data_IF_229755960486
#
_entry.id   IF_229755960486
#
_cell.length_a   1.000
_cell.length_b   1.000
_cell.length_c   1.000
_cell.angle_alpha   90.00
_cell.angle_beta   90.00
_cell.angle_gamma   90.00
#
_symmetry.space_group_name_H-M   'P 1'
#
loop_
_entity.id
_entity.type
_entity.pdbx_description
1 polymer ?
#
# COMPACT_ATOMS: atom_id res chain seq x y z
N UNK A 1 -78.98 10.02 -25.81
CA UNK A 1 -78.01 8.95 -24.66
C UNK A 1 -76.48 8.94 -25.31
N UNK A 2 -75.81 10.22 -25.11
CA UNK A 2 -74.12 10.60 -25.01
C UNK A 2 -73.36 10.08 -24.01
N UNK A 3 -72.75 8.86 -24.91
CA UNK A 3 -71.58 8.13 -24.24
C UNK A 3 -69.89 8.78 -23.93
N UNK A 4 -69.72 9.29 -22.79
CA UNK A 4 -68.26 9.92 -22.50
C UNK A 4 -67.48 9.14 -22.63
N UNK A 5 -66.18 9.26 -23.65
CA UNK A 5 -65.02 8.32 -23.09
C UNK A 5 -64.27 9.11 -22.50
N UNK A 6 -64.00 8.43 -21.13
CA UNK A 6 -62.93 8.92 -20.14
C UNK A 6 -61.38 8.11 -20.60
N UNK A 7 -60.34 9.37 -21.03
CA UNK A 7 -59.06 8.86 -21.26
C UNK A 7 -58.52 8.61 -19.87
N UNK A 8 -57.73 7.57 -19.75
CA UNK A 8 -56.68 7.14 -18.38
C UNK A 8 -55.41 7.68 -19.42
N UNK A 9 -54.65 8.48 -18.26
CA UNK A 9 -53.42 8.86 -18.65
C UNK A 9 -52.55 7.97 -18.47
N UNK A 10 -51.74 7.55 -19.28
CA UNK A 10 -50.40 6.49 -18.68
C UNK A 10 -49.01 7.22 -18.47
N UNK A 11 -48.99 7.23 -17.34
CA UNK A 11 -48.00 7.25 -16.47
C UNK A 11 -46.73 6.83 -16.60
N UNK A 12 -46.02 7.34 -17.71
CA UNK A 12 -44.63 7.05 -17.76
C UNK A 12 -43.59 6.94 -16.77
N UNK A 13 -43.21 5.56 -16.68
CA UNK A 13 -42.11 5.60 -15.24
C UNK A 13 -40.79 5.84 -16.01
N UNK A 14 -39.92 7.21 -15.67
CA UNK A 14 -38.68 6.63 -16.32
C UNK A 14 -37.84 5.95 -15.00
N UNK A 15 -37.21 4.70 -15.89
CA UNK A 15 -36.42 4.15 -15.10
C UNK A 15 -34.89 4.49 -15.19
N UNK A 16 -34.75 5.39 -13.96
CA UNK A 16 -33.43 5.94 -14.00
C UNK A 16 -32.24 4.84 -13.87
N UNK A 17 -31.74 3.78 -15.23
CA UNK A 17 -30.65 3.14 -14.66
C UNK A 17 -28.99 4.42 -14.64
N UNK A 18 -29.08 4.10 -13.27
CA UNK A 18 -27.54 4.65 -12.79
C UNK A 18 -26.57 3.85 -13.48
N UNK A 19 -25.84 4.25 -14.20
CA UNK A 19 -24.27 3.53 -14.91
C UNK A 19 -23.54 4.18 -13.82
N UNK A 20 -23.05 2.87 -12.86
CA UNK A 20 -21.94 3.05 -12.18
C UNK A 20 -21.10 2.86 -13.51
N UNK A 21 -19.83 4.38 -13.13
CA UNK A 21 -19.32 4.45 -14.40
C UNK A 21 -17.90 3.50 -13.27
N UNK A 22 -17.34 2.77 -13.55
CA UNK A 22 -16.15 1.89 -12.90
C UNK A 22 -15.28 2.24 -13.30
N UNK A 23 -14.27 3.45 -12.53
CA UNK A 23 -13.33 4.07 -12.98
C UNK A 23 -12.20 3.04 -13.48
N UNK A 24 -12.00 3.01 -14.58
CA UNK A 24 -10.91 2.38 -15.11
C UNK A 24 -9.75 2.75 -14.89
N UNK A 25 -9.08 2.50 -14.01
CA UNK A 25 -7.33 3.49 -14.05
C UNK A 25 -6.92 3.53 -15.81
N UNK A 26 -6.54 4.28 -15.63
CA UNK A 26 -5.92 4.98 -17.53
C UNK A 26 -4.60 4.00 -17.33
N UNK A 27 -4.05 3.23 -18.59
CA UNK A 27 -3.41 2.71 -18.59
C UNK A 27 -1.75 3.51 -18.06
N UNK A 28 -1.90 4.81 -18.11
CA UNK A 28 -0.97 6.24 -18.17
C UNK A 28 -0.86 6.31 -16.64
N UNK A 29 -1.12 5.43 -15.70
CA UNK A 29 -1.21 5.91 -14.29
C UNK A 29 0.00 5.45 -13.18
N UNK A 30 0.98 6.44 -12.94
CA UNK A 30 2.37 6.03 -12.14
C UNK A 30 2.73 4.44 -11.60
N UNK A 31 3.18 3.41 -11.74
CA UNK A 31 3.04 2.28 -11.08
C UNK A 31 4.41 1.47 -11.16
N UNK A 32 4.69 1.38 -9.51
CA UNK A 32 5.91 1.10 -8.77
C UNK A 32 5.31 0.91 -7.29
N UNK A 33 4.65 -0.80 -7.37
CA UNK A 33 4.57 -1.31 -6.41
C UNK A 33 5.05 -1.64 -5.06
N UNK A 34 6.51 -1.22 -5.65
CA UNK A 34 7.11 -2.40 -4.28
C UNK A 34 8.72 -1.43 -4.57
N UNK A 35 9.77 -1.61 -3.82
CA UNK A 35 11.04 -0.82 -3.35
C UNK A 35 11.45 -1.17 -4.94
N UNK A 36 11.39 -2.11 -5.45
CA UNK A 36 12.55 -2.82 -6.50
C UNK A 36 11.48 -2.62 -7.78
N UNK A 37 10.34 -1.85 -8.21
CA UNK A 37 9.21 -1.55 -9.05
C UNK A 37 8.51 -3.06 -9.87
N UNK A 38 7.65 -3.40 -10.64
CA UNK A 38 6.74 -3.92 -10.58
C UNK A 38 7.21 -5.26 -11.16
N UNK A 39 8.90 -5.59 -11.58
CA UNK A 39 9.36 -6.47 -12.11
C UNK A 39 10.48 -6.96 -10.63
N UNK A 40 10.85 -6.39 -9.77
CA UNK A 40 12.01 -6.09 -8.71
C UNK A 40 13.36 -6.30 -9.59
N UNK A 41 13.42 -5.73 -10.34
CA UNK A 41 14.93 -5.29 -11.28
C UNK A 41 15.01 -3.83 -11.72
N UNK A 42 14.52 -3.19 -10.58
CA UNK A 42 15.01 -1.77 -10.42
C UNK A 42 15.08 -0.77 -11.70
N UNK A 43 13.80 -1.84 -12.79
CA UNK A 43 13.83 -0.77 -14.07
C UNK A 43 12.74 -0.46 -14.18
N UNK A 44 12.79 1.23 -14.68
CA UNK A 44 11.41 1.65 -15.56
C UNK A 44 11.49 1.27 -16.36
N UNK A 45 10.08 1.00 -16.99
CA UNK A 45 9.30 1.31 -18.57
C UNK A 45 9.23 2.40 -18.81
N UNK A 46 9.28 3.77 -18.40
CA UNK A 46 9.33 5.19 -18.81
C UNK A 46 9.81 5.31 -19.85
N UNK A 47 8.99 5.76 -20.89
CA UNK A 47 9.73 6.63 -21.90
C UNK A 47 9.78 8.46 -21.77
N UNK A 48 10.89 9.01 -23.24
CA UNK A 48 10.44 9.82 -22.87
C UNK A 48 11.15 10.91 -22.07
N UNK A 49 11.99 10.27 -21.42
CA UNK A 49 12.82 10.92 -19.91
C UNK A 49 13.37 11.74 -20.68
N UNK A 50 13.54 13.25 -19.77
CA UNK A 50 15.23 14.52 -20.29
C UNK A 50 16.24 13.84 -20.14
N UNK A 51 17.24 13.76 -21.51
CA UNK A 51 18.28 13.75 -21.23
C UNK A 51 19.40 14.15 -20.45
N UNK A 52 18.66 15.75 -20.02
CA UNK A 52 19.58 16.58 -19.05
C UNK A 52 18.39 17.57 -18.31
N UNK A 53 18.90 17.57 -17.01
CA UNK A 53 18.10 18.13 -16.29
C UNK A 53 18.10 19.44 -16.29
N UNK A 54 17.07 20.50 -16.40
CA UNK A 54 16.87 21.86 -16.82
C UNK A 54 18.22 22.53 -15.82
N UNK A 55 18.66 23.66 -15.72
CA UNK A 55 19.51 24.72 -15.12
C UNK A 55 19.22 24.73 -13.53
N UNK A 56 17.79 24.60 -13.46
CA UNK A 56 17.73 24.94 -12.23
C UNK A 56 17.04 23.73 -11.42
N UNK A 57 17.29 22.37 -12.05
CA UNK A 57 16.87 21.24 -11.91
C UNK A 57 15.17 21.23 -12.17
N UNK A 58 14.60 20.08 -11.78
CA UNK A 58 13.22 19.72 -11.60
C UNK A 58 12.13 20.49 -11.23
N UNK A 59 11.05 20.85 -12.04
CA UNK A 59 9.92 21.38 -11.30
C UNK A 59 9.53 21.19 -10.15
N UNK A 60 9.32 21.47 -8.63
CA UNK A 60 8.79 21.04 -7.93
C UNK A 60 6.79 21.05 -8.30
N UNK A 61 6.46 19.82 -8.30
CA UNK A 61 5.36 19.53 -8.11
C UNK A 61 4.08 20.39 -7.25
N UNK A 62 4.41 19.41 -6.37
CA UNK A 62 3.74 19.69 -4.68
C UNK A 62 4.98 19.08 -3.33
N UNK A 63 4.80 19.11 -2.52
CA UNK A 63 5.40 18.80 -1.05
C UNK A 63 4.21 18.44 0.00
N UNK A 64 4.06 16.87 0.47
CA UNK A 64 3.15 16.52 1.32
C UNK A 64 4.01 16.32 2.84
N UNK A 65 3.54 16.90 3.79
CA UNK A 65 4.02 17.12 5.70
C UNK A 65 3.24 16.18 6.28
N UNK A 66 3.79 15.83 7.17
CA UNK A 66 2.76 14.86 8.32
C UNK A 66 3.41 13.07 7.99
N UNK A 67 3.76 12.95 6.88
CA UNK A 67 4.11 11.61 6.73
C UNK A 67 5.15 10.71 7.44
N UNK A 68 5.76 11.19 8.21
CA UNK A 68 6.68 10.66 9.03
C UNK A 68 7.78 10.47 9.29
N UNK A 69 8.72 10.35 10.29
CA UNK A 69 10.23 9.52 9.88
C UNK A 69 10.64 8.58 9.90
N UNK A 70 11.43 8.76 8.93
CA UNK A 70 11.84 6.82 8.47
C UNK A 70 12.76 6.74 7.14
N UNK A 71 13.18 5.81 6.82
CA UNK A 71 13.82 5.54 5.48
C UNK A 71 12.77 4.70 4.02
N UNK A 72 11.74 4.21 4.97
CA UNK A 72 11.13 3.81 3.58
C UNK A 72 10.76 4.11 2.34
N UNK A 73 10.80 3.62 1.34
CA UNK A 73 10.57 4.34 -0.05
C UNK A 73 9.45 4.61 -0.27
N UNK A 74 8.93 5.39 -0.85
CA UNK A 74 7.91 5.24 -1.76
C UNK A 74 7.13 4.47 -3.31
N UNK A 75 6.03 4.23 -2.65
CA UNK A 75 5.68 3.01 -3.71
C UNK A 75 3.90 3.68 -4.68
N UNK A 76 3.67 3.35 -5.35
CA UNK A 76 2.69 4.27 -6.41
C UNK A 76 1.84 2.74 -6.98
N UNK A 77 0.52 3.06 -6.74
CA UNK A 77 -0.32 1.66 -7.86
C UNK A 77 -1.53 2.33 -7.26
N UNK A 78 -2.85 2.25 -8.10
CA UNK A 78 -4.02 2.43 -8.11
C UNK A 78 -4.26 3.69 -7.97
N UNK A 79 -3.16 4.82 -8.56
CA UNK A 79 -3.76 6.26 -8.53
C UNK A 79 -3.73 6.53 -7.02
N UNK A 80 -2.64 6.13 -6.31
CA UNK A 80 -2.37 6.87 -4.91
C UNK A 80 -0.62 6.26 -4.84
N UNK A 81 -0.03 7.19 -3.55
CA UNK A 81 0.91 7.15 -3.07
C UNK A 81 1.10 6.45 -1.76
N UNK A 82 2.18 5.80 -1.48
CA UNK A 82 2.29 5.07 -0.05
C UNK A 82 3.57 5.08 0.00
N UNK A 83 3.44 4.94 1.58
CA UNK A 83 4.92 5.56 1.93
C UNK A 83 4.86 4.89 3.96
N UNK A 84 5.87 4.80 4.50
CA UNK A 84 5.60 4.63 5.99
C UNK A 84 6.78 5.13 7.11
N UNK A 85 6.09 5.60 7.94
CA UNK A 85 7.33 6.29 8.92
C UNK A 85 6.26 6.58 10.41
N UNK A 86 7.09 7.04 11.33
CA UNK A 86 7.09 7.85 12.66
C UNK A 86 6.11 8.76 12.43
N UNK A 87 4.98 8.88 13.13
CA UNK A 87 4.33 9.75 13.04
C UNK A 87 3.62 9.45 14.52
N UNK A 88 4.01 10.80 15.43
CA UNK A 88 3.86 10.98 16.97
C UNK A 88 4.40 9.60 17.77
N UNK A 89 3.94 8.61 18.48
CA UNK A 89 4.26 7.51 19.28
C UNK A 89 3.98 6.50 18.30
N UNK A 90 3.92 6.73 16.74
CA UNK A 90 3.30 4.87 16.26
C UNK A 90 4.08 5.23 14.56
N UNK A 91 4.76 3.99 14.70
CA UNK A 91 5.02 3.72 13.01
C UNK A 91 3.65 3.39 12.29
N UNK A 92 3.34 4.63 11.47
CA UNK A 92 2.67 4.81 10.99
C UNK A 92 2.37 4.46 9.42
N UNK A 93 1.47 3.54 8.32
CA UNK A 93 1.40 3.71 6.92
C UNK A 93 0.72 4.66 6.76
N UNK A 94 1.07 5.43 5.64
CA UNK A 94 0.50 6.96 4.61
C UNK A 94 -0.25 6.58 3.86
N UNK A 95 -1.43 6.99 2.78
CA UNK A 95 -1.47 6.46 1.69
C UNK A 95 -1.75 8.28 1.34
N UNK A 96 -1.73 8.90 0.21
CA UNK A 96 -2.04 10.33 -0.62
C UNK A 96 -2.53 9.75 -1.65
N UNK A 97 -2.78 10.65 -2.37
CA UNK A 97 -3.73 10.55 -3.96
C UNK A 97 -2.09 11.00 -4.54
N UNK A 98 -2.49 11.32 -5.84
CA UNK A 98 -1.33 11.97 -6.97
C UNK A 98 -0.93 13.41 -6.78
N UNK A 99 -1.87 13.73 -6.44
CA UNK A 99 -1.89 15.50 -5.81
C UNK A 99 -1.57 15.98 -4.31
N UNK A 100 -0.76 14.77 -3.97
CA UNK A 100 0.17 14.86 -2.36
C UNK A 100 -1.10 14.99 -1.21
N UNK A 101 -2.62 15.21 -1.93
CA UNK A 101 -3.49 14.87 -0.51
C UNK A 101 -3.38 13.87 0.53
N UNK A 102 -3.59 13.85 1.99
CA UNK A 102 -3.64 12.38 2.62
C UNK A 102 -4.90 12.00 2.46
N UNK A 103 -5.38 11.02 1.98
CA UNK A 103 -6.07 9.92 1.80
C UNK A 103 -6.09 8.86 3.59
N UNK A 104 -5.42 8.41 3.88
CA UNK A 104 -5.44 7.90 5.44
C UNK A 104 -4.32 7.68 5.95
N UNK A 105 -3.96 7.56 7.08
CA UNK A 105 -2.92 7.21 8.00
C UNK A 105 -3.66 5.63 8.86
N UNK A 106 -2.37 5.09 9.10
CA UNK A 106 -3.08 3.73 10.13
C UNK A 106 -1.90 3.29 10.50
N UNK A 107 -2.16 2.94 11.97
CA UNK A 107 -0.56 2.45 12.77
C UNK A 107 -0.30 1.01 12.42
N UNK A 108 0.74 0.97 12.16
CA UNK A 108 1.25 -0.69 12.14
C UNK A 108 2.56 -0.89 13.47
N UNK A 109 2.28 -0.32 14.56
CA UNK A 109 3.14 -0.82 15.51
C UNK A 109 3.27 0.25 15.84
N UNK A 110 4.38 0.63 17.46
CA UNK A 110 4.93 1.72 17.89
C UNK A 110 6.48 1.85 17.48
N UNK A 111 6.17 3.80 17.79
CA UNK A 111 7.07 4.21 16.55
C UNK A 111 9.21 3.60 17.20
N UNK A 112 9.57 3.19 15.96
CA UNK A 112 10.46 3.03 16.01
C UNK A 112 11.65 3.97 16.47
N UNK A 113 12.54 3.84 17.72
CA UNK A 113 13.29 5.45 18.25
C UNK A 113 14.36 4.89 18.20
N UNK A 114 15.21 3.86 18.29
CA UNK A 114 16.54 3.50 18.09
C UNK A 114 17.36 3.79 16.99
N UNK A 115 18.35 2.77 16.61
CA UNK A 115 19.03 3.08 15.60
C UNK A 115 18.26 3.41 14.31
N UNK A 116 18.67 4.63 13.62
CA UNK A 116 18.04 4.91 12.33
C UNK A 116 16.61 4.65 12.35
N UNK A 117 15.51 6.12 13.54
CA UNK A 117 14.41 6.15 13.75
C UNK A 117 13.38 5.47 12.55
N UNK A 118 11.80 5.69 13.08
CA UNK A 118 11.51 5.12 11.52
C UNK A 118 11.11 3.92 11.40
N UNK A 119 10.04 3.77 10.13
CA UNK A 119 10.44 2.39 8.88
C UNK A 119 11.41 2.36 7.81
N UNK A 120 12.03 1.50 7.78
CA UNK A 120 12.89 0.85 6.92
C UNK A 120 12.43 0.37 5.86
N UNK A 121 11.26 -0.53 6.18
CA UNK A 121 10.83 -1.66 5.29
C UNK A 121 9.69 -0.62 4.32
N UNK A 122 9.75 -0.89 2.93
CA UNK A 122 8.63 -0.35 2.31
C UNK A 122 7.45 -1.02 1.97
N UNK A 123 6.50 -0.26 2.23
CA UNK A 123 5.06 -1.06 2.03
C UNK A 123 4.92 -1.64 0.77
N UNK A 124 4.24 -2.69 0.58
CA UNK A 124 4.20 -3.89 -0.87
C UNK A 124 2.88 -3.31 -1.39
N UNK A 125 2.33 -3.15 -2.86
CA UNK A 125 1.06 -3.50 -3.21
C UNK A 125 0.67 -4.32 -4.36
N UNK A 126 -0.23 -5.02 -4.07
CA UNK A 126 -0.74 -6.20 -4.95
C UNK A 126 -2.13 -5.99 -4.82
N UNK A 127 -2.63 -5.67 -6.26
CA UNK A 127 -3.98 -5.11 -6.70
C UNK A 127 -4.45 -4.71 -5.29
N UNK A 128 -5.49 -4.94 -4.34
CA UNK A 128 -6.51 -4.34 -4.02
C UNK A 128 -5.45 -4.29 -2.04
N UNK A 129 -4.13 -4.72 -1.87
CA UNK A 129 -4.20 -5.15 -0.79
C UNK A 129 -2.74 -4.11 -0.65
N UNK A 130 -2.25 -3.49 0.66
CA UNK A 130 -0.94 -3.31 1.06
C UNK A 130 -0.26 -4.41 2.02
N UNK A 131 1.05 -4.57 2.06
CA UNK A 131 1.80 -5.31 2.85
C UNK A 131 2.34 -4.52 3.60
N UNK A 132 2.88 -4.37 4.61
CA UNK A 132 4.04 -3.64 5.51
C UNK A 132 4.38 -4.73 6.48
N UNK A 133 6.18 -4.48 6.75
CA UNK A 133 6.37 -4.62 8.15
C UNK A 133 7.25 -4.08 8.36
N UNK A 134 6.45 -3.68 10.23
CA UNK A 134 7.34 -3.13 10.79
C UNK A 134 8.97 -3.13 11.16
N UNK A 135 9.46 -1.98 11.83
CA UNK A 135 10.90 -2.61 12.27
C UNK A 135 10.85 -3.49 13.56
N UNK A 136 9.78 -3.50 14.46
CA UNK A 136 9.59 -4.86 15.75
C UNK A 136 8.24 -5.53 15.22
N UNK A 137 8.34 -6.24 13.63
CA UNK A 137 8.56 -7.34 13.22
C UNK A 137 6.95 -7.48 13.05
N UNK A 138 5.92 -6.62 13.49
CA UNK A 138 4.49 -6.47 12.86
C UNK A 138 4.67 -6.87 11.36
N UNK A 139 4.17 -7.32 10.94
CA UNK A 139 4.13 -7.72 9.59
C UNK A 139 2.24 -7.99 9.41
N UNK A 140 1.81 -6.84 8.45
CA UNK A 140 -0.10 -6.84 8.34
C UNK A 140 -0.39 -6.41 7.05
N UNK A 141 -1.62 -6.87 6.29
CA UNK A 141 -2.52 -6.70 5.11
C UNK A 141 -3.22 -5.45 5.63
N UNK A 142 -3.29 -4.66 4.71
CA UNK A 142 -3.99 -3.67 4.57
C UNK A 142 -4.97 -3.67 3.65
N UNK A 143 -6.60 -3.23 3.31
CA UNK A 143 -7.19 -2.87 2.14
C UNK A 143 -6.56 -1.43 1.33
N UNK A 144 -5.69 -1.61 0.20
CA UNK A 144 -4.91 -0.21 0.13
C UNK A 144 -5.68 0.57 0.18
N UNK A 145 -6.78 0.68 -0.60
CA UNK A 145 -8.06 2.05 -0.67
C UNK A 145 -8.08 2.26 0.28
N UNK A 146 -8.84 1.81 1.62
CA UNK A 146 -9.21 2.27 2.95
C UNK A 146 -8.32 2.40 3.73
N UNK A 147 -7.03 2.05 4.01
CA UNK A 147 -6.47 1.69 5.45
C UNK A 147 -6.74 0.35 5.81
N UNK A 148 -8.32 0.06 5.93
CA UNK A 148 -8.56 -1.26 6.88
C UNK A 148 -7.98 -2.25 6.78
N UNK A 149 -7.29 -2.48 8.15
CA UNK A 149 -6.47 -3.78 8.51
C UNK A 149 -7.46 -5.29 7.88
N UNK A 150 -6.63 -6.05 7.41
CA UNK A 150 -7.42 -7.47 7.15
C UNK A 150 -7.06 -8.47 8.05
N UNK A 151 -5.35 -8.68 8.03
CA UNK A 151 -5.00 -9.54 8.99
C UNK A 151 -3.23 -8.86 9.49
N UNK A 152 -2.81 -9.01 10.85
CA UNK A 152 -1.57 -8.84 11.27
C UNK A 152 -1.02 -9.80 11.90
N UNK A 153 0.11 -9.76 12.17
CA UNK A 153 0.99 -11.03 13.55
C UNK A 153 2.55 -10.22 13.34
N UNK A 154 2.52 -10.32 14.64
CA UNK A 154 4.31 -10.21 14.81
C UNK A 154 5.16 -11.75 14.49
N UNK A 155 6.06 -11.25 13.71
CA UNK A 155 7.11 -12.72 12.90
C UNK A 155 7.90 -13.05 13.92
N UNK A 156 8.73 -12.04 15.15
CA UNK A 156 9.26 -12.12 15.75
C UNK A 156 8.74 -13.42 17.15
N UNK A 157 7.70 -13.26 17.74
CA UNK A 157 7.09 -13.50 18.58
C UNK A 157 6.28 -15.11 18.17
N UNK A 158 5.84 -14.99 17.02
CA UNK A 158 5.09 -16.15 16.23
C UNK A 158 6.43 -17.42 16.02
N UNK A 159 7.60 -16.86 15.92
CA UNK A 159 8.66 -17.68 14.72
C UNK A 159 9.95 -17.70 15.60
N UNK A 160 9.97 -17.56 16.72
CA UNK A 160 10.91 -17.09 17.91
C UNK A 160 11.96 -16.30 17.37
N UNK A 161 11.75 -15.37 16.64
CA UNK A 161 12.56 -14.44 15.84
C UNK A 161 13.20 -13.71 16.58
N UNK A 162 14.71 -13.29 16.04
CA UNK A 162 15.44 -12.21 16.72
C UNK A 162 15.47 -10.78 15.63
N UNK A 163 14.94 -9.89 16.57
CA UNK A 163 15.70 -8.21 16.34
C UNK A 163 17.13 -8.76 16.02
N UNK A 164 17.93 -7.54 14.75
CA UNK A 164 18.85 -7.56 14.89
C UNK A 164 19.21 -6.03 15.63
N UNK A 165 20.26 -5.66 15.83
CA UNK A 165 20.87 -3.87 16.01
C UNK A 165 20.18 -2.83 15.24
N UNK A 166 19.65 -3.28 14.03
CA UNK A 166 19.20 -2.60 13.02
C UNK A 166 17.85 -2.47 12.96
N UNK A 167 17.10 -3.09 13.76
CA UNK A 167 15.95 -3.69 13.89
C UNK A 167 15.54 -4.68 12.48
N UNK A 168 14.28 -5.07 12.26
CA UNK A 168 13.95 -5.33 10.57
C UNK A 168 13.54 -4.56 9.74
N UNK A 169 14.17 -4.27 8.73
CA UNK A 169 14.34 -3.10 7.32
C UNK A 169 14.31 -3.86 6.15
N UNK A 170 13.13 -5.28 5.97
CA UNK A 170 13.14 -5.87 5.04
C UNK A 170 12.04 -5.08 4.13
N UNK A 171 11.33 -5.15 3.06
CA UNK A 171 10.47 -5.19 2.55
C UNK A 171 10.26 -6.33 2.09
N UNK A 172 8.46 -6.58 2.64
CA UNK A 172 7.78 -8.27 2.13
C UNK A 172 8.31 -8.55 0.42
N UNK A 173 8.33 -9.72 0.89
CA UNK A 173 8.23 -10.24 -1.19
C UNK A 173 6.86 -10.96 -1.27
N UNK A 174 6.31 -10.89 -2.12
CA UNK A 174 5.00 -11.22 -2.72
C UNK A 174 5.49 -12.12 -3.82
N UNK A 175 5.44 -13.66 -3.86
CA UNK A 175 5.42 -14.38 -4.54
C UNK A 175 4.11 -15.57 -4.67
N UNK A 176 3.08 -14.98 -5.70
CA UNK A 176 2.28 -16.17 -6.59
C UNK A 176 1.04 -15.48 -4.80
N UNK A 177 0.21 -16.50 -4.10
CA UNK A 177 -0.23 -16.67 -3.11
C UNK A 177 0.90 -16.16 -1.65
N UNK A 178 2.04 -15.99 -1.50
CA UNK A 178 2.75 -15.62 -0.62
C UNK A 178 3.00 -14.75 -0.19
N UNK A 179 3.31 -14.15 1.26
CA UNK A 179 4.07 -13.42 1.04
C UNK A 179 5.24 -14.20 2.27
N UNK A 180 6.28 -13.44 1.66
CA UNK A 180 7.64 -13.83 1.98
C UNK A 180 8.48 -12.87 3.08
N UNK A 181 8.89 -13.58 4.36
CA UNK A 181 9.91 -12.29 5.06
C UNK A 181 10.67 -12.94 6.25
N UNK A 182 12.00 -12.52 6.54
CA UNK A 182 12.27 -13.35 7.87
C UNK A 182 12.97 -12.91 9.03
N UNK A 183 12.12 -13.59 9.97
CA UNK A 183 11.90 -13.29 11.27
C UNK A 183 13.45 -13.37 11.98
N UNK A 184 14.36 -14.39 11.04
CA UNK A 184 16.16 -14.29 11.58
C UNK A 184 16.67 -15.03 12.56
N UNK A 185 15.43 -15.62 13.38
CA UNK A 185 15.60 -16.72 14.40
C UNK A 185 16.58 -18.02 13.92
N UNK A 186 16.84 -18.79 15.19
CA UNK A 186 17.50 -19.89 15.41
C UNK A 186 17.26 -21.64 14.50
N UNK A 187 15.42 -21.05 14.73
CA UNK A 187 14.48 -22.00 13.97
C UNK A 187 13.91 -21.59 12.93
N UNK A 188 13.67 -20.50 12.67
CA UNK A 188 12.95 -19.84 11.35
C UNK A 188 13.80 -19.30 10.94
N UNK A 189 14.70 -19.23 9.89
CA UNK A 189 14.96 -18.09 9.42
C UNK A 189 14.17 -17.53 8.48
N UNK A 190 13.66 -18.14 7.39
CA UNK A 190 12.13 -17.09 6.30
C UNK A 190 11.46 -18.29 6.63
N UNK A 191 9.83 -17.29 6.76
CA UNK A 191 8.81 -18.03 6.56
C UNK A 191 7.79 -17.30 5.08
N UNK A 192 6.80 -18.40 4.74
CA UNK A 192 6.02 -17.88 4.17
C UNK A 192 4.61 -18.02 4.58
N UNK A 193 3.74 -17.00 4.58
CA UNK A 193 2.89 -16.72 4.78
C UNK A 193 1.33 -16.98 3.49
N UNK A 194 0.73 -17.38 3.60
CA UNK A 194 -0.65 -17.26 2.70
C UNK A 194 -0.90 -15.52 3.24
N UNK A 195 -0.78 -15.04 1.77
CA UNK A 195 -1.02 -13.27 1.60
C UNK A 195 -2.31 -12.96 1.97
N UNK A 196 -3.34 -13.79 1.72
CA UNK A 196 -4.55 -13.48 2.07
C UNK A 196 -4.72 -13.35 3.31
N UNK A 197 -4.52 -14.67 4.28
CA UNK A 197 -4.91 -14.44 5.90
C UNK A 197 -3.71 -14.96 6.53
N UNK A 198 -2.68 -14.26 6.35
CA UNK A 198 -1.75 -14.40 7.11
C UNK A 198 -1.28 -15.69 7.83
N UNK A 199 -1.64 -16.89 7.63
CA UNK A 199 -1.34 -18.47 7.80
C UNK A 199 -0.02 -18.70 7.80
N UNK A 200 0.65 -19.33 8.11
CA UNK A 200 1.74 -19.93 7.90
C UNK A 200 1.40 -21.30 6.62
N UNK A 201 2.78 -20.75 5.49
CA UNK A 201 2.22 -22.08 4.56
C UNK A 201 3.88 -22.62 4.49
N UNK A 202 4.74 -22.15 4.94
CA UNK A 202 6.16 -23.27 5.12
C UNK A 202 7.30 -22.00 6.28
N UNK A 203 7.90 -22.74 7.07
CA UNK A 203 9.10 -22.04 7.49
C UNK A 203 10.09 -22.80 7.56
N UNK A 204 11.31 -22.57 7.42
CA UNK A 204 12.60 -22.65 7.38
C UNK A 204 14.09 -21.98 8.28
#
# INVERSE_FOLDING_TARGET
MKFRKSLIPCAAMAVLLGVCQASYASDDAPFWPRFHGPNADNLSTDTGLLNEWPKDGPRLAWTAQGIGEGFAGVVMANGMIYTAGNVDDKMTITALDMDGNLRWQVPNGDAYTRSYPGASGTPVIDRDRLYHESPDGRVACYNATTGKEIWSLNILDEFDGKQTQWALAESVLIDGDRLICCPGGSKTAVVALNKMTGKTVWKS
#
